data_IF_879995607339
#
_entry.id   IF_879995607339
#
_cell.length_a   1.000
_cell.length_b   1.000
_cell.length_c   1.000
_cell.angle_alpha   90.00
_cell.angle_beta   90.00
_cell.angle_gamma   90.00
#
_symmetry.space_group_name_H-M   'P 1'
#
loop_
_entity.id
_entity.type
_entity.pdbx_description
1 polymer ?
#
# COMPACT_ATOMS: atom_id res chain seq x y z
N UNK A 1 16.44 -11.59 -34.08
CA UNK A 1 17.58 -11.33 -33.55
C UNK A 1 17.33 -10.36 -31.92
N UNK A 2 17.86 -11.70 -30.77
CA UNK A 2 17.68 -10.67 -29.60
C UNK A 2 18.74 -10.13 -29.09
N UNK A 3 19.06 -8.40 -29.06
CA UNK A 3 19.73 -7.73 -28.80
C UNK A 3 19.64 -7.86 -27.20
N UNK A 4 20.88 -8.92 -26.89
CA UNK A 4 21.58 -9.20 -25.48
C UNK A 4 22.10 -7.46 -24.86
N UNK A 5 21.00 -6.96 -23.78
CA UNK A 5 21.73 -5.85 -23.23
C UNK A 5 22.97 -6.02 -22.43
N UNK A 6 24.06 -6.06 -22.90
CA UNK A 6 25.05 -6.03 -22.16
C UNK A 6 25.34 -4.48 -20.90
N UNK A 7 25.31 -5.71 -19.36
CA UNK A 7 25.44 -4.59 -18.68
C UNK A 7 27.09 -4.54 -18.37
N UNK A 8 27.73 -3.24 -18.57
CA UNK A 8 28.46 -2.56 -18.24
C UNK A 8 29.46 -1.32 -19.26
N UNK A 9 28.42 -0.32 -18.30
CA UNK A 9 29.29 1.06 -19.45
C UNK A 9 28.15 2.05 -19.76
N UNK A 10 28.17 3.00 -19.25
CA UNK A 10 28.25 4.82 -18.94
C UNK A 10 26.51 5.26 -18.43
N UNK A 11 26.70 6.37 -17.64
CA UNK A 11 25.76 7.17 -16.50
C UNK A 11 25.27 6.62 -15.41
N UNK A 12 26.18 7.04 -14.17
CA UNK A 12 25.77 5.70 -12.63
C UNK A 12 24.47 6.52 -12.38
N UNK A 13 24.23 7.62 -12.73
CA UNK A 13 22.35 8.06 -12.41
C UNK A 13 21.32 7.78 -12.93
N UNK A 14 21.36 7.45 -14.20
CA UNK A 14 20.13 7.14 -14.74
C UNK A 14 19.52 5.30 -14.80
N UNK A 15 20.46 5.08 -14.63
CA UNK A 15 20.71 3.45 -14.56
C UNK A 15 20.36 2.91 -13.05
N UNK A 16 20.26 3.77 -11.69
CA UNK A 16 20.22 2.96 -10.44
C UNK A 16 18.36 2.95 -10.74
N UNK A 17 17.60 3.73 -10.77
CA UNK A 17 16.16 4.04 -10.92
C UNK A 17 15.71 3.04 -11.59
N UNK A 18 16.59 2.56 -13.14
CA UNK A 18 15.71 2.36 -14.10
C UNK A 18 16.20 0.68 -13.44
N UNK A 19 16.94 -0.04 -12.71
CA UNK A 19 17.33 -0.88 -12.22
C UNK A 19 16.24 -1.23 -11.23
N UNK A 20 16.36 -0.80 -9.90
CA UNK A 20 15.70 -0.61 -9.47
C UNK A 20 14.07 -0.99 -9.76
N UNK A 21 13.62 -0.42 -10.58
CA UNK A 21 12.23 -0.41 -11.34
C UNK A 21 12.25 -1.67 -12.02
N UNK A 22 13.20 -2.31 -12.77
CA UNK A 22 13.26 -3.66 -13.07
C UNK A 22 12.97 -4.86 -12.26
N UNK A 23 13.76 -4.61 -11.11
CA UNK A 23 13.51 -5.79 -9.63
C UNK A 23 12.33 -5.78 -9.39
N UNK A 24 11.54 -4.36 -8.95
CA UNK A 24 10.69 -4.20 -8.91
C UNK A 24 9.27 -4.83 -9.51
N UNK A 25 9.43 -4.49 -10.92
CA UNK A 25 8.24 -5.45 -11.68
C UNK A 25 8.77 -7.04 -11.69
N UNK A 26 9.83 -7.57 -12.02
CA UNK A 26 9.95 -8.71 -11.70
C UNK A 26 9.49 -9.32 -10.53
N UNK A 27 9.90 -9.22 -8.94
CA UNK A 27 9.34 -9.53 -7.82
C UNK A 27 7.77 -8.94 -8.01
N UNK A 28 6.86 -8.10 -8.60
CA UNK A 28 5.71 -7.67 -8.59
C UNK A 28 5.23 -9.20 -9.49
N UNK A 29 5.58 -9.57 -10.37
CA UNK A 29 5.34 -10.68 -11.47
C UNK A 29 5.26 -12.08 -10.46
N UNK A 30 6.29 -12.33 -9.77
CA UNK A 30 6.90 -13.19 -9.03
C UNK A 30 5.88 -13.94 -7.77
N UNK A 31 5.30 -12.94 -7.24
CA UNK A 31 4.67 -12.81 -5.96
C UNK A 31 3.09 -12.79 -6.59
N UNK A 32 2.69 -12.55 -8.06
CA UNK A 32 1.15 -12.67 -8.17
C UNK A 32 1.66 -14.15 -8.64
N UNK A 33 2.41 -14.71 -9.40
CA UNK A 33 2.28 -16.22 -9.28
C UNK A 33 2.97 -17.30 -8.77
N UNK A 34 3.68 -17.25 -7.60
CA UNK A 34 4.24 -18.17 -6.27
C UNK A 34 3.11 -17.29 -5.01
N UNK A 35 2.85 -16.35 -5.09
CA UNK A 35 2.36 -15.80 -3.20
C UNK A 35 4.13 -15.06 -2.81
N UNK A 36 3.83 -14.27 -1.92
CA UNK A 36 4.73 -13.55 -1.28
C UNK A 36 5.75 -14.07 -0.19
N UNK A 37 4.95 -15.50 0.45
CA UNK A 37 5.37 -16.38 1.14
C UNK A 37 6.54 -17.07 0.19
N UNK A 38 6.06 -17.65 -1.00
CA UNK A 38 6.70 -18.92 -1.87
C UNK A 38 7.87 -18.60 -2.55
N UNK A 39 7.82 -16.97 -2.80
CA UNK A 39 9.05 -17.22 -4.28
C UNK A 39 10.30 -16.70 -3.34
N UNK A 40 11.28 -16.99 -4.08
CA UNK A 40 13.00 -16.55 -3.64
C UNK A 40 13.51 -15.54 -4.12
N UNK A 41 14.53 -15.11 -3.08
CA UNK A 41 15.31 -13.73 -4.04
C UNK A 41 15.85 -14.25 -5.30
N UNK A 42 15.87 -15.61 -5.50
CA UNK A 42 16.48 -16.13 -6.72
C UNK A 42 16.00 -16.13 -7.99
N UNK A 43 14.62 -16.24 -7.87
CA UNK A 43 13.62 -16.54 -8.89
C UNK A 43 13.42 -15.05 -9.04
N UNK A 44 13.52 -13.66 -8.17
CA UNK A 44 13.09 -12.69 -8.82
C UNK A 44 14.52 -12.41 -9.55
N UNK A 45 15.78 -12.76 -9.12
CA UNK A 45 16.99 -12.25 -9.88
C UNK A 45 16.87 -12.95 -11.20
N UNK A 46 16.49 -14.31 -11.68
CA UNK A 46 16.08 -14.70 -12.46
C UNK A 46 15.47 -14.52 -13.39
N UNK A 47 14.48 -14.15 -12.92
CA UNK A 47 13.19 -13.19 -13.97
C UNK A 47 13.83 -12.18 -14.13
N UNK A 48 14.27 -11.28 -13.34
CA UNK A 48 15.43 -9.86 -13.71
C UNK A 48 16.13 -9.78 -14.63
N UNK A 49 16.73 -11.19 -14.66
CA UNK A 49 17.96 -11.79 -15.29
C UNK A 49 19.22 -10.50 -15.45
N UNK A 50 19.05 -10.46 -13.60
CA UNK A 50 20.11 -10.27 -13.31
C UNK A 50 21.22 -10.71 -11.76
N UNK A 51 22.05 -10.99 -11.29
CA UNK A 51 22.81 -11.80 -10.35
C UNK A 51 22.14 -11.42 -9.17
N UNK A 52 21.90 -12.29 -8.23
CA UNK A 52 21.61 -12.53 -6.65
C UNK A 52 22.13 -11.39 -5.92
N UNK A 53 23.98 -10.82 -5.98
CA UNK A 53 24.53 -9.98 -5.86
C UNK A 53 24.76 -8.74 -6.09
N UNK A 54 23.45 -8.66 -7.76
CA UNK A 54 23.13 -7.52 -8.32
C UNK A 54 21.81 -7.00 -7.24
N UNK A 55 20.88 -8.06 -6.92
CA UNK A 55 19.83 -7.81 -6.60
C UNK A 55 19.92 -7.31 -5.01
N UNK A 56 20.89 -7.88 -3.94
CA UNK A 56 21.01 -7.45 -2.97
C UNK A 56 22.08 -5.98 -2.54
N UNK A 57 22.43 -5.50 -3.65
CA UNK A 57 22.94 -3.87 -3.39
C UNK A 57 21.63 -3.31 -3.57
N UNK A 58 20.84 -3.38 -4.15
CA UNK A 58 19.24 -3.21 -4.24
C UNK A 58 18.48 -3.39 -2.78
N UNK A 59 18.36 -4.27 -2.36
CA UNK A 59 17.44 -4.63 -1.59
C UNK A 59 18.07 -5.48 -0.25
N UNK A 60 18.10 -5.52 0.98
CA UNK A 60 19.00 -6.07 1.66
C UNK A 60 18.50 -7.65 1.97
N UNK A 61 17.12 -7.59 2.03
CA UNK A 61 17.01 -8.67 2.35
C UNK A 61 15.12 -8.89 1.45
N UNK A 62 14.33 -9.93 1.50
CA UNK A 62 13.20 -10.38 1.01
C UNK A 62 11.97 -9.52 1.50
N UNK A 63 12.06 -9.21 2.92
CA UNK A 63 10.84 -8.10 3.29
C UNK A 63 10.89 -6.96 2.80
N UNK A 64 12.57 -6.04 2.61
CA UNK A 64 12.43 -5.05 2.12
C UNK A 64 11.92 -4.96 0.94
N UNK A 65 12.26 -5.67 -0.40
CA UNK A 65 12.18 -6.20 -1.58
C UNK A 65 10.60 -6.22 -1.43
N UNK A 66 9.28 -6.77 -0.46
CA UNK A 66 8.09 -7.49 -0.55
C UNK A 66 7.63 -5.62 0.00
N UNK A 67 8.06 -4.86 0.44
CA UNK A 67 7.82 -3.98 1.34
C UNK A 67 7.74 -2.85 0.07
N UNK A 68 9.06 -2.49 -1.09
CA UNK A 68 9.28 -2.00 -1.90
C UNK A 68 7.91 -1.97 -3.20
N UNK A 69 7.71 -3.45 -3.27
CA UNK A 69 6.66 -3.69 -4.24
C UNK A 69 5.54 -3.32 -3.58
N UNK A 70 4.99 -3.21 -2.59
CA UNK A 70 3.55 -2.72 -1.96
C UNK A 70 3.40 -1.58 -1.74
N UNK A 71 4.76 -0.89 -1.97
CA UNK A 71 4.78 1.20 -2.10
C UNK A 71 4.48 1.35 -2.92
N UNK A 72 4.92 0.39 -4.27
CA UNK A 72 4.94 1.06 -5.43
C UNK A 72 3.91 1.31 -6.10
N UNK A 73 3.37 -0.21 -5.67
CA UNK A 73 1.87 -1.09 -6.03
C UNK A 73 0.48 0.69 -5.45
N UNK A 74 1.05 1.09 -4.37
CA UNK A 74 0.12 1.66 -3.58
C UNK A 74 0.09 2.90 -4.20
N UNK A 75 1.13 3.27 -4.69
CA UNK A 75 1.44 5.02 -4.86
C UNK A 75 0.51 5.41 -5.63
N UNK A 76 0.16 5.38 -6.64
CA UNK A 76 -1.19 5.81 -7.60
C UNK A 76 -2.54 5.92 -6.78
N UNK A 77 -2.66 4.97 -6.09
CA UNK A 77 -3.82 4.56 -5.27
C UNK A 77 -3.95 5.44 -4.16
N UNK A 78 -3.16 5.86 -3.43
CA UNK A 78 -3.13 6.93 -2.17
C UNK A 78 -3.05 8.41 -2.82
N UNK A 79 -2.25 8.68 -3.60
CA UNK A 79 -1.96 10.13 -5.00
C UNK A 79 -3.81 10.40 -4.90
N UNK A 80 -4.18 9.10 -5.95
CA UNK A 80 -5.86 9.55 -6.26
C UNK A 80 -7.06 9.53 -5.27
N UNK A 81 -6.61 9.38 -4.30
CA UNK A 81 -7.65 9.22 -2.81
C UNK A 81 -7.07 10.34 -2.11
N UNK A 82 -6.14 10.87 -1.74
CA UNK A 82 -5.91 12.26 -1.51
C UNK A 82 -6.84 13.32 -2.21
N UNK A 83 -6.69 13.25 -3.64
CA UNK A 83 -7.29 14.05 -4.08
C UNK A 83 -8.83 13.86 -4.30
N UNK A 84 -9.18 12.96 -4.23
CA UNK A 84 -10.75 12.24 -3.97
C UNK A 84 -11.30 12.82 -3.07
N UNK A 85 -10.58 12.92 -1.74
CA UNK A 85 -11.08 13.25 -0.01
C UNK A 85 -11.04 14.79 -0.15
N UNK A 86 -10.14 14.99 -0.52
CA UNK A 86 -9.84 16.47 -0.30
C UNK A 86 -10.95 17.49 0.24
N UNK A 87 -12.22 17.88 -0.89
CA UNK A 87 -12.95 18.19 -0.48
C UNK A 87 -13.75 18.49 0.99
N UNK A 88 -13.25 16.72 1.99
CA UNK A 88 -13.86 16.79 3.05
C UNK A 88 -12.87 16.69 4.16
N UNK A 89 -11.49 17.56 3.92
CA UNK A 89 -10.27 18.26 4.60
C UNK A 89 -11.54 18.83 6.53
N UNK A 90 -12.29 19.49 6.36
CA UNK A 90 -12.20 20.13 7.25
C UNK A 90 -13.70 19.37 8.20
N UNK A 91 -14.10 18.49 7.59
CA UNK A 91 -14.99 17.40 8.56
C UNK A 91 -14.10 15.75 8.47
N UNK A 92 -13.43 15.79 9.81
CA UNK A 92 -12.19 14.57 9.91
C UNK A 92 -12.99 13.31 10.13
N UNK A 93 -13.98 13.38 10.48
CA UNK A 93 -14.89 12.09 10.39
C UNK A 93 -15.69 11.83 9.35
N UNK A 94 -15.46 12.35 8.19
CA UNK A 94 -16.65 12.47 7.26
C UNK A 94 -15.12 11.65 5.96
N UNK A 95 -13.91 12.72 6.46
CA UNK A 95 -12.83 12.51 5.66
C UNK A 95 -12.70 10.95 5.59
N UNK A 96 -12.68 10.10 7.13
CA UNK A 96 -11.87 9.00 7.19
C UNK A 96 -13.46 7.74 6.21
N UNK A 97 -14.81 8.21 6.32
CA UNK A 97 -15.70 7.23 5.88
C UNK A 97 -15.27 7.49 4.32
N UNK A 98 -15.35 8.90 3.55
CA UNK A 98 -14.95 8.92 2.10
C UNK A 98 -13.57 7.82 1.90
N UNK A 99 -12.47 8.07 2.57
CA UNK A 99 -11.24 7.02 2.47
C UNK A 99 -11.67 5.63 2.20
N UNK A 100 -12.38 5.44 3.18
CA UNK A 100 -12.93 3.89 2.85
C UNK A 100 -13.43 3.56 1.81
N UNK A 101 -14.68 4.80 1.62
CA UNK A 101 -15.43 4.47 0.27
C UNK A 101 -14.49 4.29 -0.91
N UNK A 102 -13.52 5.59 -0.72
CA UNK A 102 -12.69 5.68 -2.14
C UNK A 102 -12.32 4.51 -2.23
N UNK A 103 -11.52 4.15 -1.41
CA UNK A 103 -10.66 2.63 -1.47
C UNK A 103 -11.79 1.19 -2.06
N UNK A 104 -12.82 1.38 -1.66
CA UNK A 104 -13.65 -0.02 -2.25
C UNK A 104 -14.50 0.44 -3.57
N UNK A 105 -14.31 1.87 -4.08
CA UNK A 105 -14.40 2.15 -5.14
C UNK A 105 -13.49 1.96 -6.02
N UNK A 106 -12.50 2.18 -5.69
CA UNK A 106 -10.87 1.74 -6.43
C UNK A 106 -10.67 0.30 -7.10
N UNK A 107 -10.65 -0.18 -5.99
CA UNK A 107 -10.79 -1.81 -5.73
C UNK A 107 -11.40 -2.42 -6.58
N UNK A 108 -12.61 -1.76 -6.94
CA UNK A 108 -13.89 -2.34 -7.92
C UNK A 108 -13.43 -2.12 -9.14
N UNK A 109 -13.03 -0.62 -9.62
CA UNK A 109 -13.03 -0.08 -10.68
C UNK A 109 -11.84 -0.85 -11.69
N UNK A 110 -10.80 -1.65 -10.84
CA UNK A 110 -9.50 -2.46 -10.90
C UNK A 110 -9.71 -3.42 -11.02
N UNK A 111 -10.88 -4.23 -11.22
CA UNK A 111 -10.92 -5.84 -10.49
C UNK A 111 -9.86 -6.69 -9.14
N UNK A 112 -9.93 -4.84 -8.44
CA UNK A 112 -9.14 -5.76 -6.89
C UNK A 112 -7.87 -5.78 -7.51
N UNK A 113 -7.38 -5.14 -8.33
CA UNK A 113 -6.35 -4.71 -8.88
C UNK A 113 -5.31 -5.60 -8.18
N UNK A 114 -3.53 -5.17 -7.52
CA UNK A 114 -2.70 -6.25 -6.97
C UNK A 114 -3.10 -6.70 -5.79
N UNK A 115 -4.08 -6.29 -5.21
CA UNK A 115 -4.34 -6.78 -3.39
C UNK A 115 -4.94 -7.85 -3.82
N UNK A 116 -6.10 -7.76 -4.83
CA UNK A 116 -7.16 -9.26 -4.95
C UNK A 116 -5.75 -10.37 -5.27
N UNK A 117 -4.99 -10.48 -6.48
CA UNK A 117 -4.39 -11.23 -6.76
C UNK A 117 -3.34 -11.76 -5.57
N UNK A 118 -2.89 -10.37 -5.03
CA UNK A 118 -1.86 -10.71 -3.69
C UNK A 118 -2.46 -11.10 -2.53
N UNK A 119 -3.42 -10.96 -2.02
CA UNK A 119 -4.19 -11.66 -0.93
C UNK A 119 -5.01 -12.58 -1.23
N UNK A 120 -5.13 -12.98 -1.99
CA UNK A 120 -5.96 -14.51 -2.26
C UNK A 120 -4.96 -15.92 -2.73
N UNK A 121 -3.82 -15.23 -2.81
CA UNK A 121 -2.74 -16.78 -2.26
C UNK A 121 -2.02 -16.31 -1.30
N UNK A 122 -2.08 -15.21 -0.49
CA UNK A 122 -1.35 -14.89 0.50
C UNK A 122 -1.87 -15.39 1.97
N UNK A 123 -1.94 -16.02 2.92
CA UNK A 123 -2.86 -16.63 3.86
C UNK A 123 -2.31 -16.20 5.05
N UNK A 124 -0.88 -16.00 5.38
CA UNK A 124 -0.25 -15.55 6.86
C UNK A 124 -0.14 -14.25 7.68
N UNK A 125 -0.03 -14.26 8.74
CA UNK A 125 -0.33 -13.18 9.37
C UNK A 125 0.90 -11.83 9.10
N UNK A 126 2.19 -12.56 8.27
CA UNK A 126 3.72 -11.60 8.58
C UNK A 126 2.76 -11.01 7.16
N UNK A 127 2.30 -11.78 6.09
CA UNK A 127 2.32 -10.85 4.91
C UNK A 127 1.64 -9.51 5.17
N UNK A 128 0.22 -10.33 5.55
CA UNK A 128 -0.63 -8.75 6.14
C UNK A 128 -0.20 -7.33 7.62
N UNK A 129 1.07 -8.11 8.19
CA UNK A 129 1.82 -7.24 8.76
C UNK A 129 2.64 -6.62 8.07
N UNK A 130 3.20 -7.00 6.64
CA UNK A 130 4.33 -6.16 5.68
C UNK A 130 3.06 -5.25 5.06
N UNK A 131 1.90 -5.80 4.86
CA UNK A 131 1.34 -4.97 3.84
C UNK A 131 0.73 -3.47 4.72
N UNK A 132 0.47 -3.80 6.21
CA UNK A 132 0.24 -2.48 7.42
C UNK A 132 1.31 -2.03 7.15
N UNK A 133 2.30 -2.44 7.49
CA UNK A 133 3.80 -2.00 7.59
C UNK A 133 3.97 -0.45 6.70
N UNK A 134 3.54 -1.23 5.14
CA UNK A 134 4.60 -0.85 4.12
C UNK A 134 3.22 0.74 3.65
N UNK A 135 2.19 0.63 4.12
CA UNK A 135 0.74 1.45 3.84
C UNK A 135 0.72 2.64 5.01
N UNK A 136 1.04 1.73 6.14
CA UNK A 136 1.18 3.42 7.02
C UNK A 136 1.85 4.43 6.96
N UNK A 137 2.55 4.96 6.55
CA UNK A 137 3.62 5.80 6.03
C UNK A 137 2.92 6.85 5.03
N UNK A 138 2.32 5.66 3.89
CA UNK A 138 0.93 6.14 3.07
C UNK A 138 -0.04 7.04 3.64
N UNK A 139 -0.92 6.52 4.87
CA UNK A 139 -2.15 6.92 5.65
C UNK A 139 -1.34 8.28 6.17
N UNK A 140 -0.22 8.11 6.83
CA UNK A 140 0.00 9.61 7.44
C UNK A 140 0.19 10.76 6.18
N UNK A 141 0.35 10.57 5.11
CA UNK A 141 0.39 11.60 3.89
C UNK A 141 -0.93 12.25 3.77
N UNK A 142 -1.89 10.98 3.76
CA UNK A 142 -3.74 11.36 3.66
C UNK A 142 -4.13 12.33 4.55
N UNK A 143 -3.51 11.43 6.11
CA UNK A 143 -4.34 12.01 7.42
C UNK A 143 -3.83 13.03 8.09
N UNK A 144 -2.42 13.13 7.84
CA UNK A 144 -1.71 13.65 9.26
C UNK A 144 -2.72 15.50 9.27
N UNK A 145 -2.73 16.08 8.24
CA UNK A 145 -3.06 17.25 8.25
C UNK A 145 -4.63 17.62 8.31
N UNK A 146 -6.19 16.76 8.06
CA UNK A 146 -6.95 17.10 8.69
C UNK A 146 -6.89 16.67 10.05
N UNK A 147 -6.13 15.62 10.62
CA UNK A 147 -6.52 14.74 11.64
C UNK A 147 -5.69 16.14 12.53
N UNK A 148 -4.71 16.63 12.50
CA UNK A 148 -3.77 17.61 13.28
C UNK A 148 -5.69 19.13 13.53
N UNK A 149 -5.79 20.06 12.42
CA UNK A 149 -7.02 20.49 12.30
C UNK A 149 -8.34 20.33 13.17
N UNK A 150 -8.51 18.58 13.24
CA UNK A 150 -9.31 18.13 14.16
C UNK A 150 -9.04 17.92 15.31
N UNK A 151 -7.81 17.81 15.91
CA UNK A 151 -7.10 17.41 17.43
C UNK A 151 -7.51 19.12 17.96
N UNK A 152 -6.93 20.11 17.29
CA UNK A 152 -6.98 21.45 17.57
C UNK A 152 -8.25 22.27 18.05
N UNK A 153 -9.64 21.13 17.10
CA UNK A 153 -10.67 21.64 17.88
C UNK A 153 -11.34 20.86 19.13
N UNK A 154 -10.74 19.92 19.13
CA UNK A 154 -11.31 18.56 19.91
C UNK A 154 -10.70 18.43 20.92
N UNK A 155 -9.25 18.82 21.12
CA UNK A 155 -8.19 19.16 22.26
C UNK A 155 -8.03 17.33 22.57
N UNK A 156 -7.78 17.34 24.00
CA UNK A 156 -7.34 15.82 24.27
C UNK A 156 -7.94 14.50 24.54
N UNK A 157 -9.47 14.92 24.16
CA UNK A 157 -10.12 13.62 23.63
C UNK A 157 -10.40 12.92 22.75
N UNK A 158 -8.97 13.22 21.67
CA UNK A 158 -8.51 12.86 20.58
C UNK A 158 -8.37 11.46 20.79
N UNK A 159 -8.60 10.72 19.83
CA UNK A 159 -7.49 9.22 19.50
C UNK A 159 -6.18 9.57 18.96
N UNK A 160 -4.92 8.90 19.53
CA UNK A 160 -3.60 8.97 18.76
C UNK A 160 -4.03 8.61 17.01
N UNK A 161 -3.23 9.84 16.08
CA UNK A 161 -3.29 9.75 15.00
C UNK A 161 -2.63 8.06 14.40
N UNK A 162 -1.90 7.72 14.91
CA UNK A 162 -1.41 6.43 14.98
C UNK A 162 -2.04 4.86 15.39
N UNK A 163 -3.10 5.35 16.10
CA UNK A 163 -4.69 4.63 16.68
C UNK A 163 -5.27 4.21 15.38
N UNK A 164 -5.67 5.76 14.87
CA UNK A 164 -6.68 5.81 13.48
C UNK A 164 -6.17 5.31 12.44
N UNK A 165 -4.86 5.79 12.57
CA UNK A 165 -4.01 4.66 10.97
C UNK A 165 -4.28 3.31 11.12
N UNK A 166 -3.70 2.78 12.10
CA UNK A 166 -3.86 1.62 12.58
C UNK A 166 -5.13 0.94 12.14
N UNK A 167 -6.26 1.56 12.93
CA UNK A 167 -7.97 1.01 12.58
C UNK A 167 -7.91 1.02 11.35
N UNK A 168 -7.90 2.22 10.31
CA UNK A 168 -8.12 2.41 9.19
C UNK A 168 -8.25 1.90 8.11
N UNK A 169 -6.39 1.32 8.43
CA UNK A 169 -5.79 0.20 7.58
C UNK A 169 -5.88 -0.83 7.51
N UNK A 170 -6.47 -1.52 8.67
CA UNK A 170 -7.58 -2.90 8.46
C UNK A 170 -8.50 -2.88 8.41
N UNK A 171 -9.15 -1.86 8.67
CA UNK A 171 -10.54 -1.90 7.85
C UNK A 171 -10.75 -1.48 6.13
N UNK A 172 -9.80 -0.77 6.20
CA UNK A 172 -9.93 -0.83 4.45
C UNK A 172 -9.16 -2.29 4.11
N UNK A 173 -8.13 -2.48 4.55
CA UNK A 173 -7.73 -4.32 4.20
C UNK A 173 -8.75 -5.21 4.42
N UNK A 174 -9.69 -4.91 5.13
CA UNK A 174 -10.95 -6.05 5.44
C UNK A 174 -11.92 -6.20 4.27
N UNK A 175 -12.34 -4.72 4.01
CA UNK A 175 -12.53 -4.53 1.83
C UNK A 175 -12.20 -4.86 1.66
N UNK A 176 -10.58 -4.85 1.26
CA UNK A 176 -10.28 -5.62 0.16
C UNK A 176 -10.47 -6.87 -0.15
N UNK A 177 -11.00 -7.99 1.29
CA UNK A 177 -10.62 -9.40 1.20
C UNK A 177 -12.24 -10.01 1.01
N UNK A 178 -13.23 -8.96 1.43
CA UNK A 178 -14.59 -9.20 1.95
C UNK A 178 -15.18 -7.83 1.46
N UNK A 179 -15.49 -7.94 0.18
CA UNK A 179 -15.77 -6.57 -0.49
C UNK A 179 -17.52 -6.20 0.32
N UNK A 180 -17.76 -5.09 0.19
CA UNK A 180 -19.33 -4.47 1.13
C UNK A 180 -19.62 -3.31 -0.05
N UNK A 181 -21.19 -3.05 0.24
CA UNK A 181 -21.75 -1.96 -1.00
C UNK A 181 -21.39 -0.74 0.13
N UNK A 182 -21.30 0.44 -0.61
CA UNK A 182 -21.13 1.42 0.25
C UNK A 182 -21.90 2.28 1.06
N UNK A 183 -23.75 1.66 1.08
CA UNK A 183 -24.52 1.74 1.90
C UNK A 183 -24.33 0.99 3.71
N UNK A 184 -23.32 -0.11 3.42
CA UNK A 184 -23.16 -0.97 4.45
C UNK A 184 -21.76 -0.34 5.04
N UNK A 185 -20.66 0.04 4.74
CA UNK A 185 -19.70 0.66 4.67
C UNK A 185 -20.24 2.22 5.46
N UNK A 186 -21.24 2.59 5.19
CA UNK A 186 -21.18 3.91 6.01
C UNK A 186 -22.10 4.04 6.58
N UNK A 187 -22.51 2.78 7.41
CA UNK A 187 -23.70 2.35 8.26
C UNK A 187 -22.11 1.83 9.31
N UNK A 188 -21.40 1.14 9.04
CA UNK A 188 -20.45 0.67 9.89
C UNK A 188 -19.52 1.45 9.90
N UNK A 189 -18.94 2.38 9.37
CA UNK A 189 -18.10 3.64 9.85
C UNK A 189 -18.78 4.68 10.79
N UNK A 190 -20.28 4.81 10.98
CA UNK A 190 -21.18 5.51 11.49
C UNK A 190 -20.80 5.37 13.06
N UNK A 191 -20.61 3.66 13.35
CA UNK A 191 -20.28 2.89 14.67
C UNK A 191 -19.17 3.37 15.26
N UNK A 192 -18.05 3.86 14.38
CA UNK A 192 -16.44 4.21 14.42
C UNK A 192 -17.13 5.88 15.26
N UNK A 193 -18.05 6.05 15.23
CA UNK A 193 -18.11 7.72 15.09
C UNK A 193 -18.73 7.80 16.95
N UNK A 194 -18.24 8.65 18.16
CA UNK A 194 -16.61 9.63 17.46
C UNK A 194 -15.72 8.59 17.96
N UNK A 195 -14.80 8.71 17.53
CA UNK A 195 -13.26 8.66 17.83
C UNK A 195 -12.50 9.70 19.41
N UNK A 196 -14.00 9.79 20.17
CA UNK A 196 -13.97 10.58 21.49
C UNK A 196 -13.67 9.75 22.59
N UNK A 197 -12.87 10.00 23.02
CA UNK A 197 -12.46 9.53 24.73
C UNK A 197 -13.55 10.15 25.11
N UNK A 198 -14.35 9.30 25.83
CA UNK A 198 -15.66 9.57 26.91
C UNK A 198 -14.71 9.96 27.95
#
# INVERSE_FOLDING_TARGET
MSRQLRWGGASRMGNASDGRSLILRAALEVMIEEGAESFSIDDVAQRANISRRTLYRYFSNKKELIQAVISAENGAFFEEMQRSVRPFEDDFERYLEECVCFSVRYLDRHNGGFHHSYLAKSSTSEVFSYILESIAPMWYGVLEEPYRRYAERHGAAVVALEDVIALISRVGLAYCLVPADEVAIRAQMAILQPVRRR
#
